data_IF_987997854701
#
_entry.id   IF_987997854701
#
_cell.length_a   1.000
_cell.length_b   1.000
_cell.length_c   1.000
_cell.angle_alpha   90.00
_cell.angle_beta   90.00
_cell.angle_gamma   90.00
#
_symmetry.space_group_name_H-M   'P 1'
#
loop_
_entity.id
_entity.type
_entity.pdbx_description
1 polymer ?
#
# COMPACT_ATOMS: atom_id res chain seq x y z
N UNK A 1 -33.57 -31.02 -16.07
CA UNK A 1 -32.74 -29.51 -15.53
C UNK A 1 -33.39 -29.39 -14.65
N UNK A 2 -32.62 -29.63 -13.75
CA UNK A 2 -32.72 -29.21 -11.95
C UNK A 2 -32.23 -27.77 -11.50
N UNK A 3 -32.89 -26.60 -11.13
CA UNK A 3 -32.89 -25.79 -10.19
C UNK A 3 -32.66 -25.92 -8.83
N UNK A 4 -31.39 -26.23 -8.03
CA UNK A 4 -31.56 -27.08 -7.00
C UNK A 4 -30.05 -26.02 -6.37
N UNK A 5 -30.41 -24.81 -5.79
CA UNK A 5 -29.94 -24.49 -4.03
C UNK A 5 -28.68 -23.28 -4.79
N UNK A 6 -29.08 -22.02 -4.36
CA UNK A 6 -28.79 -21.07 -4.15
C UNK A 6 -29.07 -20.13 -2.93
N UNK A 7 -29.04 -21.14 -2.00
CA UNK A 7 -29.07 -20.63 -0.29
C UNK A 7 -28.74 -21.15 0.76
N UNK A 8 -27.18 -20.43 0.67
CA UNK A 8 -26.12 -20.54 1.80
C UNK A 8 -24.61 -20.30 1.08
N UNK A 9 -24.51 -20.32 -0.26
CA UNK A 9 -23.18 -19.83 -0.59
C UNK A 9 -22.92 -18.58 -0.98
N UNK A 10 -22.83 -17.66 0.20
CA UNK A 10 -21.85 -15.95 -0.21
C UNK A 10 -20.65 -15.63 0.22
N UNK A 11 -19.96 -17.25 0.64
CA UNK A 11 -18.31 -17.50 0.48
C UNK A 11 -18.09 -18.00 -0.83
N UNK A 12 -17.26 -17.45 -1.60
CA UNK A 12 -16.15 -17.69 -2.32
C UNK A 12 -15.02 -18.23 -2.12
N UNK A 13 -14.55 -19.42 -2.89
CA UNK A 13 -13.25 -19.70 -2.41
C UNK A 13 -12.34 -18.81 -3.83
N UNK A 14 -11.93 -18.10 -3.51
CA UNK A 14 -10.38 -17.51 -4.37
C UNK A 14 -9.02 -18.09 -4.52
N UNK A 15 -9.17 -18.86 -4.26
CA UNK A 15 -7.96 -20.55 -5.03
C UNK A 15 -8.43 -19.95 -6.58
N UNK A 16 -7.23 -20.65 -6.97
CA UNK A 16 -6.77 -20.19 -8.03
C UNK A 16 -8.18 -21.57 -9.11
N UNK A 17 -8.43 -22.66 -8.54
CA UNK A 17 -9.38 -23.64 -8.81
C UNK A 17 -10.49 -23.52 -8.86
N UNK A 18 -10.78 -22.34 -7.33
CA UNK A 18 -12.14 -21.91 -7.07
C UNK A 18 -12.37 -20.56 -7.67
N UNK A 19 -11.67 -19.69 -8.15
CA UNK A 19 -11.97 -19.03 -9.64
C UNK A 19 -12.24 -19.19 -10.60
N UNK A 20 -11.46 -20.62 -11.57
CA UNK A 20 -11.80 -21.35 -12.28
C UNK A 20 -12.88 -22.24 -12.49
N UNK A 21 -13.14 -22.68 -11.36
CA UNK A 21 -14.39 -23.21 -11.22
C UNK A 21 -15.97 -22.16 -11.27
N UNK A 22 -15.29 -20.86 -10.59
CA UNK A 22 -17.06 -20.05 -10.98
C UNK A 22 -16.85 -19.43 -12.43
N UNK A 23 -15.97 -19.42 -13.16
CA UNK A 23 -15.80 -19.09 -13.93
C UNK A 23 -15.91 -19.51 -15.98
N UNK A 24 -16.04 -21.21 -15.19
CA UNK A 24 -15.94 -22.02 -16.42
C UNK A 24 -14.36 -22.48 -17.10
N UNK A 25 -13.47 -21.26 -17.20
CA UNK A 25 -12.23 -20.96 -17.75
C UNK A 25 -11.40 -20.51 -17.27
N UNK A 26 -10.16 -21.03 -17.04
CA UNK A 26 -8.76 -20.30 -16.65
C UNK A 26 -8.51 -18.60 -17.10
N UNK A 27 -9.76 -17.90 -18.67
CA UNK A 27 -9.02 -17.58 -19.06
C UNK A 27 -10.90 -17.10 -19.58
N UNK A 28 -10.81 -15.64 -19.20
CA UNK A 28 -12.58 -15.28 -19.66
C UNK A 28 -12.33 -14.28 -20.56
N UNK A 29 -13.65 -14.38 -21.45
CA UNK A 29 -13.69 -13.25 -22.61
C UNK A 29 -13.93 -12.21 -21.69
N UNK A 30 -13.57 -10.57 -21.69
CA UNK A 30 -14.27 -9.76 -21.54
C UNK A 30 -15.53 -9.09 -21.59
N UNK A 31 -16.33 -10.33 -22.79
CA UNK A 31 -17.40 -9.73 -22.58
C UNK A 31 -18.64 -10.73 -21.85
N UNK A 32 -17.94 -11.70 -21.44
CA UNK A 32 -18.49 -13.08 -20.18
C UNK A 32 -19.41 -12.36 -19.30
N UNK A 33 -20.55 -12.63 -19.22
CA UNK A 33 -21.52 -11.72 -18.17
C UNK A 33 -21.40 -12.97 -16.26
N UNK A 34 -20.35 -13.77 -16.91
CA UNK A 34 -20.01 -14.47 -15.12
C UNK A 34 -18.87 -13.22 -14.43
N UNK A 35 -18.14 -12.57 -15.27
CA UNK A 35 -16.79 -11.89 -15.13
C UNK A 35 -17.83 -10.40 -14.10
N UNK A 36 -19.03 -10.45 -14.79
CA UNK A 36 -19.45 -9.16 -13.69
C UNK A 36 -20.29 -9.70 -12.88
N UNK A 37 -20.53 -11.14 -12.62
CA UNK A 37 -21.27 -11.81 -11.56
C UNK A 37 -19.66 -11.95 -10.54
N UNK A 38 -18.53 -12.25 -11.22
CA UNK A 38 -17.81 -12.89 -10.20
C UNK A 38 -17.25 -11.44 -9.40
N UNK A 39 -17.07 -10.25 -10.14
CA UNK A 39 -16.75 -9.24 -9.40
C UNK A 39 -17.71 -8.28 -8.32
N UNK A 40 -19.17 -8.58 -8.83
CA UNK A 40 -20.21 -8.57 -7.87
C UNK A 40 -20.38 -9.07 -6.48
N UNK A 41 -19.41 -10.54 -6.73
CA UNK A 41 -20.07 -10.90 -5.47
C UNK A 41 -19.03 -10.61 -4.57
N UNK A 42 -19.36 -10.76 -3.60
CA UNK A 42 -19.81 -9.97 -1.96
C UNK A 42 -18.35 -10.18 -1.36
N UNK A 43 -18.17 -11.39 -1.63
CA UNK A 43 -16.33 -11.67 -0.91
C UNK A 43 -15.58 -10.68 -1.88
N UNK A 44 -15.32 -10.85 -3.02
CA UNK A 44 -14.54 -10.49 -4.07
C UNK A 44 -14.91 -8.51 -3.59
N UNK A 45 -16.03 -8.07 -3.94
CA UNK A 45 -16.00 -6.89 -3.31
C UNK A 45 -15.66 -6.10 -2.28
N UNK A 46 -15.63 -7.11 -0.67
CA UNK A 46 -14.99 -7.13 0.15
C UNK A 46 -13.39 -6.93 0.38
N UNK A 47 -13.17 -8.28 -0.34
CA UNK A 47 -11.29 -8.51 -0.88
C UNK A 47 -10.98 -7.12 -1.50
N UNK A 48 -11.72 -6.35 -1.96
CA UNK A 48 -11.14 -5.02 -3.12
C UNK A 48 -11.28 -4.17 -2.30
N UNK A 49 -12.48 -3.31 -1.16
CA UNK A 49 -12.56 -2.67 -0.12
C UNK A 49 -11.64 -2.74 0.53
N UNK A 50 -10.54 -3.61 1.17
CA UNK A 50 -9.75 -4.11 1.78
C UNK A 50 -8.52 -3.47 1.40
N UNK A 51 -7.80 -3.82 0.17
CA UNK A 51 -6.82 -3.35 -1.06
C UNK A 51 -7.20 -2.01 -0.84
N UNK A 52 -8.44 -1.02 -1.20
CA UNK A 52 -8.21 0.03 -1.19
C UNK A 52 -8.22 0.70 -0.29
N UNK A 53 -8.39 0.22 1.05
CA UNK A 53 -7.65 0.98 2.31
C UNK A 53 -6.71 0.60 2.54
N UNK A 54 -6.18 -0.23 2.56
CA UNK A 54 -4.63 -0.67 2.46
C UNK A 54 -3.79 0.26 1.53
N UNK A 55 -4.01 0.07 0.45
CA UNK A 55 -3.09 1.32 -0.60
C UNK A 55 -3.46 2.66 -0.45
N UNK A 56 -4.66 2.97 0.17
CA UNK A 56 -4.52 4.38 0.24
C UNK A 56 -3.84 4.33 1.48
N UNK A 57 -3.50 3.93 2.90
CA UNK A 57 -2.91 4.25 3.84
C UNK A 57 -1.48 3.68 3.31
N UNK A 58 -0.67 2.44 2.66
CA UNK A 58 0.73 2.52 2.42
C UNK A 58 0.89 3.61 1.83
N UNK A 59 0.60 4.62 0.61
CA UNK A 59 0.45 5.46 -0.39
C UNK A 59 0.15 7.00 0.18
N UNK A 60 -0.40 6.73 0.99
CA UNK A 60 -0.98 8.28 2.38
C UNK A 60 -1.52 8.95 1.10
N UNK A 61 -2.99 8.53 0.71
CA UNK A 61 -3.76 8.87 -0.17
C UNK A 61 -5.01 9.04 0.96
N UNK A 62 -5.67 10.03 0.45
CA UNK A 62 -7.43 9.95 1.49
C UNK A 62 -8.29 9.15 1.25
N UNK A 63 -9.09 8.50 2.18
CA UNK A 63 -9.52 7.24 1.84
C UNK A 63 -11.18 8.36 2.38
N UNK A 64 -12.26 8.16 1.70
CA UNK A 64 -13.53 9.07 2.15
C UNK A 64 -14.19 9.80 1.14
N UNK A 65 -15.13 10.61 1.34
CA UNK A 65 -15.69 11.43 0.32
C UNK A 65 -15.00 12.57 -0.26
N UNK A 66 -14.76 12.66 -1.48
CA UNK A 66 -13.65 13.84 -1.79
C UNK A 66 -12.10 13.29 -2.16
N UNK A 67 -11.95 11.86 -1.36
CA UNK A 67 -10.45 11.26 -1.28
C UNK A 67 -10.42 10.26 -2.54
N UNK A 68 -9.66 9.82 -2.52
CA UNK A 68 -9.22 9.11 -3.80
C UNK A 68 -9.90 6.89 -3.79
N UNK A 69 -10.17 7.01 -2.58
CA UNK A 69 -10.74 5.70 -2.32
C UNK A 69 -11.14 5.13 -3.72
N UNK A 70 -12.27 6.07 -4.35
CA UNK A 70 -12.95 5.53 -5.38
C UNK A 70 -12.26 5.44 -6.85
N UNK A 71 -11.32 5.85 -6.48
CA UNK A 71 -10.30 5.88 -7.72
C UNK A 71 -9.29 4.78 -7.81
N UNK A 72 -8.51 4.45 -6.49
CA UNK A 72 -8.41 3.58 -6.16
C UNK A 72 -8.81 1.70 -6.35
N UNK A 73 -10.16 2.62 -6.01
CA UNK A 73 -11.18 1.13 -6.04
C UNK A 73 -11.60 0.80 -8.07
N UNK A 74 -11.19 1.60 -8.41
CA UNK A 74 -11.58 1.36 -9.86
C UNK A 74 -10.50 1.19 -10.52
N UNK A 75 -8.87 1.38 -10.20
CA UNK A 75 -7.45 0.97 -10.80
C UNK A 75 -7.82 -0.65 -10.54
N UNK A 76 -8.85 -0.64 -8.83
CA UNK A 76 -7.86 -2.42 -8.12
C UNK A 76 -8.71 -3.25 -8.96
N UNK A 77 -10.11 -2.65 -9.47
CA UNK A 77 -11.14 -3.38 -10.33
C UNK A 77 -10.57 -4.01 -11.79
N UNK A 78 -9.78 -2.87 -12.47
CA UNK A 78 -9.35 -2.50 -13.69
C UNK A 78 -7.97 -3.78 -13.45
N UNK A 79 -7.06 -3.83 -12.31
CA UNK A 79 -6.27 -5.11 -12.07
C UNK A 79 -6.82 -6.34 -11.98
N UNK A 80 -8.29 -6.42 -11.29
CA UNK A 80 -8.75 -7.49 -11.58
C UNK A 80 -9.29 -8.08 -12.37
N UNK A 81 -10.10 -7.11 -13.42
CA UNK A 81 -10.55 -7.47 -14.78
C UNK A 81 -9.37 -8.16 -15.61
N UNK A 82 -7.68 -7.28 -15.21
CA UNK A 82 -7.02 -7.51 -16.47
C UNK A 82 -6.17 -8.95 -16.04
N UNK A 83 -6.31 -9.17 -14.69
CA UNK A 83 -5.61 -10.76 -14.34
C UNK A 83 -6.79 -11.91 -14.80
N UNK A 84 -8.06 -11.93 -15.14
CA UNK A 84 -8.76 -12.65 -15.59
C UNK A 84 -9.55 -12.37 -17.50
N UNK A 85 -8.73 -11.51 -17.71
CA UNK A 85 -8.80 -11.61 -18.84
C UNK A 85 -7.80 -11.21 -20.00
N UNK A 86 -6.77 -11.03 -19.02
CA UNK A 86 -5.62 -10.51 -20.51
C UNK A 86 -4.38 -11.92 -20.02
N UNK A 87 -3.98 -12.46 -21.05
CA UNK A 87 -3.38 -13.96 -20.70
C UNK A 87 -1.65 -13.54 -20.10
N UNK A 88 -1.29 -12.75 -20.82
CA UNK A 88 0.22 -12.29 -19.82
C UNK A 88 -0.31 -11.88 -18.65
N UNK A 89 -1.01 -11.52 -18.26
CA UNK A 89 -0.97 -10.58 -16.86
C UNK A 89 -1.96 -12.07 -15.90
N UNK A 90 -2.82 -12.38 -16.17
CA UNK A 90 -3.25 -13.86 -15.63
C UNK A 90 -2.32 -14.85 -15.65
N UNK A 91 -0.74 -15.06 -16.80
CA UNK A 91 0.18 -16.16 -16.11
C UNK A 91 1.13 -15.36 -14.89
N UNK A 92 1.62 -13.85 -15.30
CA UNK A 92 2.13 -13.68 -14.01
C UNK A 92 1.22 -13.69 -12.43
N UNK A 93 0.19 -13.44 -12.96
CA UNK A 93 -0.86 -13.75 -11.53
C UNK A 93 -0.84 -15.15 -11.09
N UNK A 94 -1.12 -16.24 -11.73
CA UNK A 94 -1.15 -17.25 -11.41
C UNK A 94 0.22 -18.26 -11.01
N UNK A 95 1.60 -16.95 -11.08
CA UNK A 95 2.77 -17.04 -10.30
C UNK A 95 2.56 -17.18 -8.79
N UNK A 96 2.06 -16.78 -8.38
CA UNK A 96 1.65 -16.28 -7.09
C UNK A 96 0.45 -17.20 -6.56
N UNK A 97 0.37 -17.57 -5.09
CA UNK A 97 -0.55 -18.32 -4.61
C UNK A 97 -1.84 -18.69 -4.84
N UNK A 98 -2.58 -17.76 -4.72
CA UNK A 98 -4.18 -17.42 -5.44
C UNK A 98 -4.67 -16.03 -5.58
N UNK A 99 -5.69 -15.65 -5.93
CA UNK A 99 -6.31 -14.69 -6.65
C UNK A 99 -6.10 -13.31 -5.45
N UNK A 100 -6.17 -13.52 -4.18
CA UNK A 100 -6.18 -12.04 -3.12
C UNK A 100 -4.40 -11.73 -3.39
N UNK A 101 -3.76 -12.55 -2.88
CA UNK A 101 -2.40 -12.62 -3.08
C UNK A 101 -1.88 -12.15 -4.28
N UNK A 102 -2.22 -12.12 -5.29
CA UNK A 102 -2.36 -12.10 -7.32
C UNK A 102 -2.41 -10.62 -7.02
N UNK A 103 -3.82 -10.03 -6.49
CA UNK A 103 -4.70 -9.17 -7.04
C UNK A 103 -3.81 -8.23 -6.14
N UNK A 104 -3.14 -8.27 -4.67
CA UNK A 104 -2.72 -7.06 -3.88
C UNK A 104 -1.60 -6.68 -4.42
N UNK A 105 -0.44 -7.38 -4.86
CA UNK A 105 0.75 -7.61 -5.70
C UNK A 105 0.89 -6.47 -6.56
N UNK A 106 -0.33 -7.23 -7.67
CA UNK A 106 -0.32 -6.63 -8.93
C UNK A 106 -1.22 -5.19 -8.75
N UNK A 107 -1.93 -4.63 -7.51
CA UNK A 107 -2.76 -3.42 -7.68
C UNK A 107 -2.17 -2.91 -7.21
N UNK A 108 -1.02 -2.75 -5.76
CA UNK A 108 0.13 -2.59 -5.44
C UNK A 108 1.11 -1.95 -6.30
N UNK A 109 1.64 -2.58 -7.21
CA UNK A 109 2.76 -2.39 -7.94
C UNK A 109 1.97 -1.24 -9.22
N UNK A 110 0.40 -1.38 -9.65
CA UNK A 110 -0.41 -0.37 -10.67
C UNK A 110 -0.13 1.21 -9.64
N UNK A 111 -0.75 0.88 -8.23
CA UNK A 111 -0.80 2.02 -7.52
C UNK A 111 0.12 2.38 -7.36
N UNK A 112 1.46 2.11 -7.44
CA UNK A 112 2.52 2.71 -7.48
C UNK A 112 3.19 3.36 -8.83
N UNK A 113 2.50 3.01 -10.05
CA UNK A 113 2.60 3.24 -11.11
C UNK A 113 2.52 4.56 -11.19
N UNK A 114 1.01 3.88 -11.05
CA UNK A 114 -0.28 5.59 -11.14
C UNK A 114 0.56 6.79 -10.36
N UNK A 115 1.19 6.64 -8.86
CA UNK A 115 1.39 7.39 -8.04
C UNK A 115 2.58 8.23 -8.85
N UNK A 116 3.36 7.21 -9.45
CA UNK A 116 4.75 7.61 -10.17
C UNK A 116 4.41 8.48 -11.63
N UNK A 117 3.13 8.38 -12.21
CA UNK A 117 2.50 8.83 -13.09
C UNK A 117 2.34 10.38 -13.23
N UNK A 118 2.75 11.26 -14.34
CA UNK A 118 2.23 12.25 -14.59
C UNK A 118 0.69 12.94 -14.86
N UNK A 119 0.16 11.61 -14.77
CA UNK A 119 -1.32 11.40 -14.85
C UNK A 119 -2.05 11.54 -13.29
N UNK A 120 -1.40 11.51 -12.66
CA UNK A 120 -1.61 11.28 -11.18
C UNK A 120 -2.00 12.64 -10.87
N UNK A 121 -0.89 13.58 -11.06
CA UNK A 121 -1.37 14.96 -10.52
C UNK A 121 -2.82 15.66 -10.99
N UNK A 122 -3.62 14.91 -11.15
CA UNK A 122 -4.98 14.80 -11.47
C UNK A 122 -5.99 14.37 -10.79
N UNK A 123 -5.69 13.60 -9.29
CA UNK A 123 -7.11 13.78 -8.71
C UNK A 123 -7.72 14.96 -8.39
N UNK A 124 -9.36 14.98 -8.39
CA UNK A 124 -9.34 16.09 -9.18
C UNK A 124 -9.65 17.18 -7.47
N UNK A 125 -8.38 18.88 -7.82
CA UNK A 125 -9.23 19.66 -6.74
C UNK A 125 -7.33 20.08 -6.57
N UNK A 126 -6.63 19.01 -6.06
CA UNK A 126 -4.87 19.39 -5.46
C UNK A 126 -4.07 19.57 -6.83
N UNK A 127 -4.19 19.35 -7.80
CA UNK A 127 -3.35 19.27 -9.00
C UNK A 127 -2.36 20.81 -8.72
N UNK A 128 -3.05 21.68 -8.79
CA UNK A 128 -2.34 23.17 -9.01
C UNK A 128 -1.23 23.41 -7.36
N UNK A 129 -2.03 22.96 -6.77
CA UNK A 129 -1.21 23.32 -5.22
C UNK A 129 -0.19 22.68 -5.45
N UNK A 130 -0.23 21.13 -5.66
CA UNK A 130 0.93 20.51 -5.48
C UNK A 130 2.49 20.66 -6.68
N UNK A 131 1.47 21.25 -7.78
CA UNK A 131 2.39 21.56 -9.02
C UNK A 131 3.00 22.99 -8.39
N UNK A 132 2.51 24.19 -7.56
CA UNK A 132 3.03 25.25 -7.37
C UNK A 132 4.21 24.99 -5.96
N UNK A 133 3.39 23.71 -5.01
CA UNK A 133 4.26 23.50 -4.05
C UNK A 133 5.85 22.71 -4.68
N UNK A 134 6.12 21.91 -5.96
CA UNK A 134 7.17 21.76 -6.29
C UNK A 134 7.62 22.36 -6.69
N UNK A 135 7.01 23.18 -7.63
CA UNK A 135 7.73 24.46 -7.88
C UNK A 135 8.62 25.30 -6.93
N UNK A 136 8.05 25.57 -6.16
CA UNK A 136 8.35 26.53 -4.84
C UNK A 136 9.43 25.28 -4.38
N UNK A 137 9.30 24.39 -4.08
CA UNK A 137 10.32 23.72 -3.51
C UNK A 137 11.61 23.95 -4.26
N UNK A 138 11.92 23.18 -5.45
CA UNK A 138 12.63 23.60 -6.66
C UNK A 138 13.37 24.81 -6.35
N UNK A 139 12.46 26.37 -6.75
CA UNK A 139 12.42 27.26 -6.67
C UNK A 139 13.87 27.23 -5.08
N UNK A 140 13.43 27.58 -4.40
CA UNK A 140 13.98 27.01 -2.89
C UNK A 140 15.52 26.72 -2.89
N UNK A 141 15.56 25.23 -3.59
CA UNK A 141 16.87 24.73 -3.75
C UNK A 141 17.86 25.56 -4.68
N UNK A 142 17.27 26.30 -5.47
CA UNK A 142 17.49 26.85 -6.62
C UNK A 142 18.62 28.59 -5.61
N UNK A 143 17.21 28.99 -5.14
CA UNK A 143 18.03 30.18 -4.37
C UNK A 143 18.61 29.75 -3.12
N UNK A 144 18.69 29.00 -2.61
CA UNK A 144 19.46 28.06 -1.40
C UNK A 144 21.13 28.35 -2.20
N UNK A 145 20.53 27.78 -2.98
CA UNK A 145 22.21 27.30 -3.96
C UNK A 145 22.97 28.58 -4.23
N UNK A 146 22.11 29.78 -4.89
CA UNK A 146 22.68 31.10 -5.46
C UNK A 146 22.99 32.19 -4.42
N UNK A 147 22.25 31.97 -3.09
CA UNK A 147 22.16 33.11 -2.12
C UNK A 147 23.24 32.51 -0.63
N UNK A 148 23.74 31.33 -0.86
CA UNK A 148 24.57 30.50 0.11
C UNK A 148 23.48 30.62 1.67
N UNK A 149 22.36 31.18 1.79
CA UNK A 149 21.24 31.35 2.85
C UNK A 149 19.84 30.18 2.32
N UNK A 150 19.19 29.81 3.22
CA UNK A 150 17.76 29.55 2.97
C UNK A 150 17.15 30.72 2.53
N UNK A 151 15.76 30.70 1.38
CA UNK A 151 14.95 32.10 1.54
C UNK A 151 13.79 31.77 2.83
N UNK A 152 13.39 32.85 3.08
CA UNK A 152 12.24 33.30 3.58
C UNK A 152 11.10 32.70 3.09
N UNK A 153 9.74 32.59 4.15
CA UNK A 153 9.12 31.45 3.35
C UNK A 153 8.28 32.75 2.56
N UNK A 154 7.93 34.12 2.43
CA UNK A 154 7.81 35.59 2.32
C UNK A 154 8.27 35.83 0.80
N UNK A 155 9.67 35.73 1.08
CA UNK A 155 10.21 35.48 0.10
C UNK A 155 10.62 34.48 -1.06
N UNK A 156 10.02 33.71 -1.13
CA UNK A 156 10.08 32.72 -1.99
C UNK A 156 8.80 32.64 -2.38
N UNK A 157 7.62 32.75 -1.97
CA UNK A 157 6.14 33.19 -2.77
C UNK A 157 6.14 34.06 -4.04
N UNK A 158 6.88 35.45 -2.97
CA UNK A 158 6.76 36.57 -3.70
C UNK A 158 7.64 36.16 -5.36
N UNK A 159 8.48 35.81 -4.78
CA UNK A 159 9.85 35.62 -6.12
C UNK A 159 9.07 34.50 -7.23
N UNK A 160 9.01 33.55 -6.67
CA UNK A 160 7.99 32.92 -7.22
C UNK A 160 6.48 33.30 -8.35
N UNK A 161 6.05 33.92 -7.67
CA UNK A 161 4.85 34.91 -8.46
C UNK A 161 4.71 35.71 -8.99
N UNK A 162 6.44 36.77 -8.58
CA UNK A 162 6.77 37.59 -9.89
C UNK A 162 7.07 36.90 -11.00
N UNK A 163 7.44 35.50 -10.83
CA UNK A 163 8.21 34.82 -12.38
C UNK A 163 7.29 34.18 -12.95
N UNK A 164 6.20 33.92 -12.07
CA UNK A 164 4.93 33.35 -12.91
C UNK A 164 3.65 34.50 -13.20
N UNK A 165 3.84 35.41 -12.96
CA UNK A 165 3.09 36.76 -13.79
C UNK A 165 3.68 37.19 -15.03
N UNK A 166 4.91 37.00 -15.14
CA UNK A 166 6.15 37.65 -16.46
C UNK A 166 5.53 36.67 -17.47
N UNK A 167 5.04 35.62 -16.84
CA UNK A 167 5.02 34.57 -17.86
C UNK A 167 3.23 34.14 -18.50
N UNK A 168 2.53 34.89 -17.74
CA UNK A 168 1.05 34.65 -18.08
C UNK A 168 0.27 35.63 -17.41
N UNK A 169 -0.47 36.20 -18.56
CA UNK A 169 -1.55 37.50 -18.57
C UNK A 169 -2.55 37.11 -17.49
N UNK A 170 -2.93 35.63 -16.86
CA UNK A 170 -3.92 35.85 -16.20
C UNK A 170 -3.63 35.12 -14.92
N UNK A 171 -2.58 34.92 -14.24
CA UNK A 171 -2.01 33.89 -13.77
C UNK A 171 -2.95 33.89 -12.02
N UNK A 172 -3.82 35.44 -12.01
CA UNK A 172 -4.89 34.62 -10.63
C UNK A 172 -5.74 33.85 -10.73
N UNK A 173 -6.28 34.40 -12.00
CA UNK A 173 -7.88 33.11 -12.70
C UNK A 173 -7.34 32.15 -13.30
N UNK A 174 -6.09 31.72 -13.15
CA UNK A 174 -5.77 30.41 -13.25
C UNK A 174 -4.90 29.43 -12.50
N UNK A 175 -5.53 30.18 -10.92
CA UNK A 175 -4.72 29.35 -9.99
C UNK A 175 -3.17 29.33 -9.80
N UNK A 176 -2.42 29.74 -10.65
CA UNK A 176 -1.15 29.67 -11.01
C UNK A 176 -0.06 30.17 -9.60
N UNK A 177 -0.77 31.61 -8.84
CA UNK A 177 -0.39 31.92 -8.17
C UNK A 177 -0.18 31.59 -6.51
N UNK A 178 1.31 31.57 -6.16
CA UNK A 178 1.10 30.41 -4.78
C UNK A 178 0.82 31.31 -3.64
N UNK A 179 1.02 30.33 -2.21
CA UNK A 179 0.58 31.19 -1.59
C UNK A 179 0.99 30.53 -0.06
N UNK A 180 1.23 30.72 1.73
CA UNK A 180 1.62 30.27 2.43
C UNK A 180 1.06 28.62 2.78
N UNK A 181 -0.43 28.43 2.44
CA UNK A 181 -1.10 26.82 2.71
C UNK A 181 -0.35 26.26 1.44
N UNK A 182 0.09 26.71 0.11
CA UNK A 182 0.92 25.77 -0.34
C UNK A 182 2.41 25.20 0.29
N UNK A 183 3.21 25.66 1.25
CA UNK A 183 4.43 25.45 1.97
C UNK A 183 4.09 25.06 3.31
N UNK A 184 2.66 24.72 3.72
CA UNK A 184 1.97 24.31 4.78
C UNK A 184 2.21 22.27 4.04
N UNK A 185 2.67 21.50 4.90
CA UNK A 185 2.41 20.34 4.39
C UNK A 185 1.41 19.35 5.37
N UNK A 186 0.40 19.49 4.05
CA UNK A 186 -1.12 18.72 4.84
C UNK A 186 -0.14 17.16 5.39
N UNK A 187 1.06 16.96 5.11
CA UNK A 187 1.42 15.58 5.61
C UNK A 187 2.36 15.90 7.01
N UNK A 188 2.04 17.63 7.25
CA UNK A 188 2.80 17.52 8.78
C UNK A 188 1.74 17.05 10.03
N UNK A 189 0.76 16.54 9.98
CA UNK A 189 0.06 14.87 10.89
C UNK A 189 0.81 14.12 10.32
N UNK A 190 2.24 14.03 9.96
CA UNK A 190 2.76 12.73 10.04
C UNK A 190 2.74 12.75 11.25
N UNK A 191 1.89 11.24 11.87
CA UNK A 191 1.98 10.38 12.75
C UNK A 191 3.29 9.97 13.00
N UNK A 192 4.34 10.19 13.84
CA UNK A 192 4.87 9.18 14.32
C UNK A 192 4.92 7.98 14.31
N UNK A 193 5.68 7.32 13.77
CA UNK A 193 5.50 5.66 13.62
C UNK A 193 5.47 4.96 14.78
N UNK A 194 5.81 6.29 16.11
CA UNK A 194 5.94 5.19 17.32
C UNK A 194 4.60 5.28 17.55
N UNK A 195 3.75 6.43 17.55
CA UNK A 195 2.56 6.70 17.52
C UNK A 195 1.44 6.19 17.25
N UNK A 196 1.96 5.97 15.70
CA UNK A 196 0.53 4.55 15.26
C UNK A 196 0.25 3.09 16.10
N UNK A 197 0.77 2.94 17.40
CA UNK A 197 0.74 1.78 18.28
C UNK A 197 -0.22 2.03 19.01
N UNK A 198 -1.10 3.43 19.12
CA UNK A 198 -2.18 3.38 19.59
C UNK A 198 -3.30 4.24 19.38
N UNK A 199 -2.98 4.65 18.02
CA UNK A 199 -4.60 4.79 17.51
C UNK A 199 -5.68 3.90 17.26
N UNK A 200 -6.54 3.84 18.24
CA UNK A 200 -7.79 3.24 18.02
C UNK A 200 -8.02 1.71 16.99
N UNK A 201 -8.16 0.40 17.85
CA UNK A 201 -8.12 -0.11 17.08
C UNK A 201 -9.81 -0.49 15.92
N UNK A 202 -9.35 -0.61 14.59
CA UNK A 202 -9.89 -0.08 13.96
C UNK A 202 -11.42 -1.69 14.23
N UNK A 203 -12.11 -1.04 14.54
CA UNK A 203 -13.60 -1.64 15.35
C UNK A 203 -14.05 -2.55 14.23
N UNK A 204 -13.26 -3.67 13.15
CA UNK A 204 -14.04 -4.76 12.75
C UNK A 204 -13.15 -5.53 13.61
N UNK A 205 -14.23 -6.38 14.26
CA UNK A 205 -13.80 -7.62 15.06
C UNK A 205 -13.67 -8.78 13.74
N UNK A 206 -13.89 -8.59 12.05
CA UNK A 206 -13.95 -9.52 11.48
C UNK A 206 -12.57 -9.45 10.97
N UNK A 207 -11.99 -10.14 11.70
CA UNK A 207 -10.38 -11.11 10.98
C UNK A 207 -10.49 -11.80 9.38
N UNK A 208 -10.17 -11.00 8.26
CA UNK A 208 -9.84 -11.57 7.24
C UNK A 208 -8.56 -12.18 6.73
N UNK A 209 -8.67 -13.58 6.98
CA UNK A 209 -7.74 -14.28 6.68
C UNK A 209 -6.54 -14.62 5.51
N UNK A 210 -6.65 -13.69 4.63
CA UNK A 210 -5.61 -13.21 3.55
C UNK A 210 -4.67 -13.04 3.42
N UNK A 211 -4.12 -12.17 4.77
CA UNK A 211 -2.81 -11.85 5.28
C UNK A 211 -2.38 -12.97 6.44
N UNK A 212 -3.51 -13.81 7.02
CA UNK A 212 -3.24 -14.58 8.21
C UNK A 212 -2.35 -16.29 7.98
N UNK A 213 -2.84 -16.86 7.06
CA UNK A 213 -1.84 -18.29 6.81
C UNK A 213 -0.52 -18.10 6.00
N UNK A 214 -0.23 -16.91 5.16
CA UNK A 214 0.52 -16.49 4.08
C UNK A 214 1.68 -15.66 4.65
N UNK A 215 1.01 -14.73 6.32
CA UNK A 215 2.19 -14.39 7.14
C UNK A 215 2.79 -14.31 8.27
N UNK A 216 2.01 -15.84 8.47
CA UNK A 216 1.71 -16.84 9.70
C UNK A 216 3.02 -17.84 8.95
N UNK A 217 2.95 -18.01 7.77
CA UNK A 217 3.64 -19.01 6.88
C UNK A 217 5.15 -18.41 7.02
N UNK A 218 5.32 -17.49 6.33
CA UNK A 218 6.16 -16.03 6.49
C UNK A 218 6.95 -15.40 7.62
N UNK A 219 6.23 -16.09 8.75
CA UNK A 219 6.95 -15.27 9.97
C UNK A 219 7.53 -17.03 10.18
N UNK A 220 7.09 -17.98 10.55
CA UNK A 220 7.32 -19.17 10.58
C UNK A 220 8.91 -19.74 10.19
N UNK A 221 8.89 -19.21 8.42
CA UNK A 221 10.22 -19.37 7.70
C UNK A 221 11.09 -18.54 8.08
N UNK A 222 10.58 -16.99 8.86
CA UNK A 222 11.55 -16.04 9.26
C UNK A 222 12.33 -16.39 10.33
N UNK A 223 11.54 -17.24 11.24
CA UNK A 223 11.79 -17.58 12.37
C UNK A 223 12.36 -19.32 11.94
N UNK A 224 12.48 -19.81 11.32
CA UNK A 224 13.08 -21.33 11.35
C UNK A 224 14.57 -20.30 10.59
N UNK A 225 14.44 -19.94 9.53
CA UNK A 225 15.62 -19.17 9.04
C UNK A 225 16.98 -18.62 10.24
N UNK A 226 16.15 -17.96 10.56
CA UNK A 226 17.05 -16.87 11.79
C UNK A 226 17.33 -18.39 12.69
N UNK A 227 16.45 -19.30 13.18
CA UNK A 227 17.08 -20.51 14.00
C UNK A 227 18.11 -20.95 13.35
N UNK A 228 18.53 -21.51 12.25
CA UNK A 228 19.24 -22.13 11.43
C UNK A 228 20.70 -21.28 11.56
N UNK A 229 20.46 -19.83 11.73
CA UNK A 229 21.71 -19.00 11.93
C UNK A 229 22.62 -19.62 12.92
N UNK A 230 23.79 -18.54 12.59
CA UNK A 230 24.85 -18.93 14.01
C UNK A 230 24.42 -17.78 14.59
N UNK A 231 23.80 -17.06 14.56
CA UNK A 231 23.19 -15.65 15.51
C UNK A 231 22.24 -16.01 16.06
N UNK A 232 22.60 -16.56 17.59
CA UNK A 232 21.16 -17.21 18.77
C UNK A 232 21.10 -15.61 19.61
N UNK A 233 21.03 -14.63 19.10
CA UNK A 233 20.11 -13.45 19.22
C UNK A 233 19.04 -13.32 18.76
N UNK A 234 19.58 -12.63 17.50
CA UNK A 234 19.02 -12.74 16.33
C UNK A 234 17.53 -14.03 16.27
N UNK A 235 17.52 -15.05 16.60
CA UNK A 235 16.76 -16.12 16.11
C UNK A 235 16.14 -16.06 17.72
N UNK A 236 16.74 -15.57 19.03
CA UNK A 236 15.59 -15.01 20.04
C UNK A 236 14.50 -13.94 19.92
N UNK A 237 15.46 -13.05 18.99
CA UNK A 237 14.38 -11.71 19.06
C UNK A 237 13.72 -12.18 17.83
N UNK A 238 13.80 -12.73 17.04
CA UNK A 238 12.68 -13.26 16.11
C UNK A 238 11.12 -14.33 16.68
N UNK A 239 11.78 -14.52 17.64
CA UNK A 239 10.63 -15.24 18.35
C UNK A 239 9.91 -14.65 19.17
N UNK A 240 10.38 -13.74 19.74
CA UNK A 240 9.68 -13.06 20.56
C UNK A 240 9.01 -11.97 20.18
N UNK A 241 9.79 -11.62 18.83
CA UNK A 241 9.13 -10.72 18.54
C UNK A 241 7.70 -11.05 17.23
N UNK A 242 8.26 -11.82 16.55
CA UNK A 242 7.06 -12.65 15.28
C UNK A 242 5.83 -13.47 15.95
N UNK A 243 6.91 -14.30 17.27
CA UNK A 243 5.35 -15.11 17.20
C UNK A 243 4.19 -14.91 17.91
N UNK A 244 4.09 -13.84 18.94
CA UNK A 244 2.93 -13.38 19.48
C UNK A 244 2.06 -13.22 18.13
N UNK A 245 2.83 -12.49 16.98
CA UNK A 245 1.42 -11.79 16.18
C UNK A 245 1.14 -13.19 15.54
N UNK A 246 1.61 -14.42 15.11
CA UNK A 246 0.68 -15.89 15.36
C UNK A 246 -0.15 -15.62 15.95
N UNK A 247 -0.30 -15.35 17.21
CA UNK A 247 -1.32 -15.64 18.36
C UNK A 247 -2.52 -14.84 17.96
N UNK A 248 -1.55 -13.44 18.62
CA UNK A 248 -2.61 -12.32 18.78
C UNK A 248 -2.87 -11.16 17.50
N UNK A 249 -2.59 -11.72 16.82
CA UNK A 249 -2.72 -10.65 15.41
C UNK A 249 -1.35 -9.20 15.86
N UNK A 250 -1.11 -9.22 16.87
CA UNK A 250 -0.10 -7.63 17.31
C UNK A 250 1.24 -8.50 17.48
N UNK A 251 2.32 -7.61 17.17
CA UNK A 251 3.79 -7.71 17.15
C UNK A 251 4.08 -7.38 18.39
N UNK A 252 5.12 -7.67 19.05
CA UNK A 252 5.39 -7.46 20.42
C UNK A 252 6.01 -5.55 20.00
N UNK A 253 6.40 -4.73 21.15
CA UNK A 253 6.79 -3.67 21.34
C UNK A 253 8.57 -4.09 21.31
N UNK A 254 9.24 -3.25 21.27
CA UNK A 254 10.98 -3.39 20.99
C UNK A 254 11.39 -3.35 22.60
N UNK A 255 10.82 -2.66 23.53
CA UNK A 255 10.70 -2.22 24.86
C UNK A 255 10.69 -3.96 25.17
N UNK A 256 9.26 -4.49 25.19
CA UNK A 256 9.01 -5.39 25.33
C UNK A 256 9.74 -6.75 24.94
N UNK A 257 10.12 -6.61 23.78
CA UNK A 257 11.29 -7.81 23.53
C UNK A 257 12.45 -7.92 24.36
N UNK A 258 12.89 -6.54 24.16
CA UNK A 258 14.46 -6.08 25.45
C UNK A 258 14.61 -6.45 26.60
N UNK A 259 13.14 -6.85 27.81
CA UNK A 259 13.04 -7.05 28.34
C UNK A 259 12.77 -8.52 28.39
N UNK A 260 12.05 -8.98 27.82
CA UNK A 260 12.27 -10.82 27.52
C UNK A 260 13.62 -11.42 27.02
N UNK A 261 14.09 -10.98 26.23
CA UNK A 261 15.52 -11.30 25.55
C UNK A 261 16.37 -10.82 26.91
N UNK A 262 16.45 -9.64 27.17
CA UNK A 262 17.61 -9.33 28.58
C UNK A 262 18.51 -8.64 27.65
N UNK A 263 18.04 -7.49 26.64
CA UNK A 263 19.19 -6.73 25.88
C UNK A 263 18.44 -5.47 26.32
N UNK A 264 19.52 -4.32 25.18
CA UNK A 264 18.74 -3.23 24.96
C UNK A 264 17.61 -2.90 23.77
N UNK A 265 16.89 -1.83 24.27
CA UNK A 265 16.07 -1.94 22.89
C UNK A 265 16.63 -1.70 21.29
N UNK A 266 17.71 -0.83 21.74
CA UNK A 266 18.50 -0.26 20.13
C UNK A 266 19.53 -1.37 19.75
N UNK A 267 19.64 -2.78 20.32
CA UNK A 267 20.01 -3.80 19.99
C UNK A 267 19.01 -4.49 19.35
N UNK A 268 17.47 -4.76 19.86
CA UNK A 268 16.41 -4.84 19.54
C UNK A 268 16.11 -4.21 17.85
N UNK A 269 16.18 -3.08 17.92
CA UNK A 269 16.18 -2.30 16.77
C UNK A 269 16.83 -2.77 15.34
N UNK A 270 18.46 -2.86 15.95
CA UNK A 270 19.58 -3.39 15.26
C UNK A 270 18.65 -4.96 14.15
N UNK A 271 18.51 -5.74 15.98
CA UNK A 271 17.77 -7.02 15.20
C UNK A 271 16.82 -6.83 14.26
N UNK A 272 15.83 -5.58 14.51
CA UNK A 272 14.74 -5.80 13.21
C UNK A 272 15.09 -5.49 12.05
N UNK A 273 16.36 -5.09 11.79
CA UNK A 273 16.62 -4.66 10.24
C UNK A 273 17.17 -5.53 9.63
N UNK A 274 17.90 -6.64 10.64
CA UNK A 274 18.27 -7.84 10.12
C UNK A 274 17.20 -8.83 9.76
N UNK A 275 16.67 -8.97 10.45
CA UNK A 275 15.31 -9.91 10.26
C UNK A 275 14.73 -9.26 9.05
N UNK A 276 14.25 -7.94 8.73
CA UNK A 276 13.53 -7.90 7.45
C UNK A 276 14.22 -7.46 6.49
N UNK A 277 16.05 -7.73 6.49
CA UNK A 277 16.44 -8.63 5.44
C UNK A 277 16.27 -9.90 5.10
N UNK A 278 16.34 -10.59 6.13
CA UNK A 278 16.42 -12.38 5.62
C UNK A 278 14.74 -12.20 5.36
N UNK A 279 13.61 -11.71 6.04
CA UNK A 279 12.47 -11.93 4.89
C UNK A 279 12.25 -11.27 3.83
N UNK A 280 12.76 -10.64 3.25
CA UNK A 280 13.32 -9.91 1.90
C UNK A 280 13.97 -11.09 0.97
N UNK A 281 14.99 -11.45 1.45
CA UNK A 281 15.48 -12.81 0.94
C UNK A 281 14.38 -14.15 1.08
N UNK A 282 13.96 -14.10 1.86
CA UNK A 282 13.45 -15.78 1.80
C UNK A 282 12.03 -15.25 0.87
N UNK A 283 11.57 -14.14 0.92
CA UNK A 283 10.49 -14.12 -0.40
C UNK A 283 11.07 -13.84 -1.63
N UNK A 284 12.50 -13.26 -1.87
CA UNK A 284 13.06 -13.62 -3.19
C UNK A 284 13.08 -15.36 -3.65
N UNK A 285 13.82 -15.74 -2.60
CA UNK A 285 14.38 -16.95 -2.98
C UNK A 285 12.60 -18.26 -3.13
N UNK A 286 12.17 -17.89 -1.98
CA UNK A 286 10.81 -19.01 -2.07
C UNK A 286 9.56 -18.69 -2.67
N UNK A 287 9.76 -17.22 -2.98
CA UNK A 287 8.40 -16.74 -3.53
C UNK A 287 8.82 -15.81 -4.77
N UNK A 288 9.45 -15.81 -5.51
CA UNK A 288 10.02 -15.52 -6.70
C UNK A 288 9.45 -13.87 -6.80
N UNK A 289 9.74 -12.88 -5.90
CA UNK A 289 9.62 -11.84 -5.66
C UNK A 289 10.68 -11.44 -5.96
N UNK A 290 10.81 -10.49 -6.96
CA UNK A 290 11.90 -9.12 -7.56
C UNK A 290 12.34 -8.56 -5.68
#
# INVERSE_FOLDING_TARGET
>A
MALWWRTGRDRVDLTWDGVDALLGDSLVPASDPGLADFLANKTVVRLIEVLVARHCKDYGLTFGPGGHGDDVRSEIVVVALTILTNPEVAARARSKKDFPTALHFLSKDRIKQLRESPWFNGFTGMSSMHRRRRSLLALRAELTATWGREPGVGELIDLYNARVRERRVDAARQGALASAADLVDPDKYRVDVSDLVHSDPCATTDIYPVVEPTATYLIDLVVARAQQGEDALLAAVAEALLLPAVRTGVFATSAAVAKSVGVEEEVVEDCRKELHRLAVTILREECGMP
#
